data_IF_085512960889
#
_entry.id   IF_085512960889
#
_cell.length_a   1.000
_cell.length_b   1.000
_cell.length_c   1.000
_cell.angle_alpha   90.00
_cell.angle_beta   90.00
_cell.angle_gamma   90.00
#
_symmetry.space_group_name_H-M   'P 1'
#
loop_
_entity.id
_entity.type
_entity.pdbx_description
1 polymer ?
#
# COMPACT_ATOMS: atom_id res chain seq x y z
N UNK A 1 -15.83 -0.81 -30.16
CA UNK A 1 -15.18 -2.24 -29.34
C UNK A 1 -16.06 -3.59 -29.61
N UNK A 2 -15.69 -4.38 -29.26
CA UNK A 2 -16.19 -5.93 -29.37
C UNK A 2 -16.17 -6.63 -28.34
N UNK A 3 -17.76 -7.11 -28.10
CA UNK A 3 -17.81 -8.23 -27.32
C UNK A 3 -16.93 -8.71 -26.65
N UNK A 4 -15.77 -9.65 -27.59
CA UNK A 4 -14.44 -10.10 -27.09
C UNK A 4 -13.96 -9.29 -26.00
N UNK A 5 -13.51 -8.48 -26.40
CA UNK A 5 -12.63 -7.57 -25.50
C UNK A 5 -13.01 -6.93 -23.87
N UNK A 6 -14.45 -6.80 -24.19
CA UNK A 6 -15.23 -6.94 -22.38
C UNK A 6 -14.91 -8.33 -21.87
N UNK A 7 -15.25 -9.68 -22.82
CA UNK A 7 -15.34 -10.91 -21.87
C UNK A 7 -14.11 -11.20 -22.06
N UNK A 8 -12.99 -10.61 -22.77
CA UNK A 8 -11.51 -11.19 -22.04
C UNK A 8 -10.97 -9.99 -21.36
N UNK A 9 -11.16 -8.73 -20.72
CA UNK A 9 -10.89 -8.31 -19.66
C UNK A 9 -11.62 -8.95 -18.23
N UNK A 10 -12.74 -9.27 -18.34
CA UNK A 10 -13.74 -9.88 -17.29
C UNK A 10 -12.98 -11.36 -17.02
N UNK A 11 -12.46 -12.16 -17.83
CA UNK A 11 -11.54 -13.61 -18.12
C UNK A 11 -10.53 -13.37 -17.41
N UNK A 12 -9.63 -11.95 -17.68
CA UNK A 12 -8.34 -12.11 -17.17
C UNK A 12 -8.42 -11.51 -15.68
N UNK A 13 -9.48 -10.35 -15.05
CA UNK A 13 -9.44 -10.11 -13.84
C UNK A 13 -10.33 -11.60 -13.12
N UNK A 14 -11.10 -12.16 -13.40
CA UNK A 14 -11.13 -13.60 -12.74
C UNK A 14 -10.04 -14.43 -13.13
N UNK A 15 -9.64 -14.84 -13.79
CA UNK A 15 -8.10 -15.53 -13.55
C UNK A 15 -7.20 -15.17 -12.70
N UNK A 16 -6.88 -13.29 -12.78
CA UNK A 16 -6.20 -12.64 -11.51
C UNK A 16 -6.46 -13.04 -10.51
N UNK A 17 -7.61 -13.03 -9.84
CA UNK A 17 -8.23 -13.10 -8.85
C UNK A 17 -7.84 -14.69 -8.35
N UNK A 18 -8.17 -15.74 -9.02
CA UNK A 18 -8.38 -16.76 -9.04
C UNK A 18 -6.59 -16.92 -8.30
N UNK A 19 -5.61 -16.79 -9.48
CA UNK A 19 -4.47 -16.55 -9.14
C UNK A 19 -3.59 -16.45 -7.73
N UNK A 20 -4.33 -14.79 -7.44
CA UNK A 20 -4.08 -14.23 -5.87
C UNK A 20 -4.64 -15.64 -4.53
N UNK A 21 -6.07 -15.92 -4.88
CA UNK A 21 -6.46 -16.49 -4.05
C UNK A 21 -5.64 -18.00 -3.86
N UNK A 22 -4.87 -18.54 -4.62
CA UNK A 22 -3.84 -19.56 -4.69
C UNK A 22 -2.98 -19.11 -4.31
N UNK A 23 -2.57 -18.11 -3.98
CA UNK A 23 -1.28 -17.12 -3.54
C UNK A 23 -0.22 -17.80 -4.80
N UNK A 24 -0.51 -17.89 -6.00
CA UNK A 24 0.64 -18.21 -7.29
C UNK A 24 1.10 -16.90 -7.72
N UNK A 25 0.43 -16.04 -7.13
CA UNK A 25 1.05 -14.29 -7.88
C UNK A 25 2.36 -13.81 -6.94
N UNK A 26 2.26 -15.09 -5.19
CA UNK A 26 3.61 -14.71 -4.15
C UNK A 26 4.51 -13.50 -4.78
N UNK A 27 5.55 -14.63 -5.50
CA UNK A 27 7.07 -14.83 -5.66
C UNK A 27 7.14 -13.69 -6.91
N UNK A 28 6.07 -13.29 -7.72
CA UNK A 28 6.60 -12.10 -8.23
C UNK A 28 6.06 -10.51 -7.30
N UNK A 29 4.65 -10.66 -7.07
CA UNK A 29 4.50 -9.51 -5.64
C UNK A 29 5.65 -9.31 -4.43
N UNK A 30 6.24 -10.18 -4.25
CA UNK A 30 7.00 -10.12 -3.14
C UNK A 30 8.50 -9.50 -3.79
N UNK A 31 9.42 -10.28 -4.94
CA UNK A 31 10.21 -9.46 -5.82
C UNK A 31 9.77 -7.95 -6.41
N UNK A 32 9.09 -7.71 -6.34
CA UNK A 32 8.43 -6.52 -6.96
C UNK A 32 8.29 -5.49 -5.35
N UNK A 33 7.82 -6.01 -4.35
CA UNK A 33 7.73 -5.38 -3.46
C UNK A 33 9.38 -4.98 -2.45
N UNK A 34 10.00 -6.20 -2.99
CA UNK A 34 11.60 -6.10 -2.20
C UNK A 34 12.52 -5.19 -3.38
N UNK A 35 12.22 -4.76 -4.58
CA UNK A 35 12.56 -4.07 -5.77
C UNK A 35 12.38 -2.50 -4.87
N UNK A 36 11.12 -2.53 -4.86
CA UNK A 36 10.98 -1.26 -3.84
C UNK A 36 11.49 -0.99 -3.21
N UNK A 37 11.51 -1.59 -1.78
CA UNK A 37 12.09 -1.63 -0.56
C UNK A 37 13.51 -1.41 -0.72
N UNK A 38 13.96 -2.04 -1.91
CA UNK A 38 15.71 -1.90 -1.83
C UNK A 38 16.60 -0.52 -2.53
N UNK A 39 15.61 -0.22 -3.31
CA UNK A 39 15.85 1.06 -4.24
C UNK A 39 15.12 2.22 -3.28
N UNK A 40 14.43 2.42 -2.22
CA UNK A 40 13.77 3.76 -1.66
C UNK A 40 14.55 4.33 -1.73
N UNK A 41 14.54 5.55 -1.56
CA UNK A 41 15.34 6.74 -1.07
C UNK A 41 14.04 7.87 -0.42
N UNK A 42 14.62 9.01 -0.12
CA UNK A 42 14.02 9.94 0.48
C UNK A 42 13.30 10.60 -0.52
N UNK A 43 13.79 10.89 -1.32
CA UNK A 43 13.46 11.73 -2.56
C UNK A 43 12.12 10.84 -3.47
N UNK A 44 12.20 9.41 -3.44
CA UNK A 44 10.99 8.70 -4.23
C UNK A 44 10.51 8.65 -3.24
N UNK A 45 9.96 8.55 -1.74
CA UNK A 45 9.44 8.68 -0.74
C UNK A 45 8.36 9.61 -0.79
N UNK A 46 9.09 10.45 -1.11
CA UNK A 46 8.35 12.24 -1.72
C UNK A 46 7.67 12.25 -2.27
N UNK A 47 8.19 11.93 -3.41
CA UNK A 47 7.62 11.81 -4.91
C UNK A 47 6.45 10.61 -4.61
N UNK A 48 6.45 10.14 -4.00
CA UNK A 48 5.07 8.65 -4.07
C UNK A 48 4.00 9.37 -3.15
N UNK A 49 4.56 10.37 -2.18
CA UNK A 49 3.51 10.69 -1.55
C UNK A 49 2.79 11.87 -2.15
N UNK A 50 3.79 12.97 -2.94
CA UNK A 50 2.77 13.81 -4.03
C UNK A 50 2.05 13.26 -5.10
N UNK A 51 2.52 12.16 -5.74
CA UNK A 51 1.57 11.30 -6.83
C UNK A 51 0.31 11.80 -6.28
N UNK A 52 -0.38 11.05 -5.60
CA UNK A 52 -2.08 10.82 -5.15
C UNK A 52 -2.92 12.41 -5.02
N UNK A 53 -2.01 13.44 -4.12
CA UNK A 53 -3.26 14.70 -4.91
C UNK A 53 -2.62 15.10 -6.82
N UNK A 54 -1.22 14.74 -6.75
CA UNK A 54 -1.40 15.49 -8.33
C UNK A 54 -2.26 14.90 -9.05
N UNK A 55 -2.24 13.44 -8.84
CA UNK A 55 -2.96 12.73 -9.77
C UNK A 55 -4.68 13.19 -9.90
N UNK A 56 -5.04 13.09 -8.37
CA UNK A 56 -6.54 13.62 -8.21
C UNK A 56 -6.84 14.84 -8.93
N UNK A 57 -5.51 16.36 -8.59
CA UNK A 57 -6.00 17.23 -9.43
C UNK A 57 -5.80 17.26 -10.57
N UNK A 58 -5.13 16.46 -11.54
CA UNK A 58 -5.21 16.59 -12.70
C UNK A 58 -6.06 15.84 -13.45
N UNK A 59 -6.61 14.21 -12.76
CA UNK A 59 -8.19 14.12 -13.41
C UNK A 59 -8.89 14.68 -12.90
N UNK A 60 -9.16 15.44 -12.16
CA UNK A 60 -10.61 16.65 -11.72
C UNK A 60 -10.43 17.78 -12.49
N UNK A 61 -9.47 18.31 -12.98
CA UNK A 61 -9.06 19.26 -13.77
C UNK A 61 -9.83 18.83 -15.27
N UNK A 62 -9.15 17.17 -15.94
CA UNK A 62 -9.56 16.81 -17.09
C UNK A 62 -10.77 16.71 -17.10
N UNK A 63 -11.47 16.02 -16.08
CA UNK A 63 -13.21 15.78 -15.62
C UNK A 63 -13.50 17.31 -16.09
N UNK A 64 -13.29 18.21 -15.36
CA UNK A 64 -14.27 19.58 -15.30
C UNK A 64 -13.78 20.05 -16.64
N UNK A 65 -13.01 19.91 -17.43
CA UNK A 65 -12.48 20.98 -18.69
C UNK A 65 -13.45 19.87 -19.71
N UNK A 66 -13.83 19.09 -19.82
CA UNK A 66 -14.62 18.12 -20.27
C UNK A 66 -16.24 18.43 -19.87
N UNK A 67 -16.53 18.58 -18.91
CA UNK A 67 -17.95 19.04 -18.60
C UNK A 67 -18.07 20.79 -19.15
N UNK A 68 -17.28 21.28 -18.78
CA UNK A 68 -17.37 23.21 -19.11
C UNK A 68 -17.40 23.33 -20.56
N UNK A 69 -16.79 22.38 -21.23
CA UNK A 69 -17.17 22.74 -22.69
C UNK A 69 -17.60 21.66 -23.27
N UNK A 70 -19.40 21.19 -22.56
CA UNK A 70 -20.44 21.02 -22.84
C UNK A 70 -20.90 19.95 -22.54
N UNK A 71 -20.01 19.05 -21.57
CA UNK A 71 -20.55 17.88 -20.69
C UNK A 71 -21.60 17.78 -20.12
N UNK A 72 -21.92 18.97 -19.39
CA UNK A 72 -22.89 18.94 -18.49
C UNK A 72 -24.40 19.18 -19.09
N UNK A 73 -24.61 19.54 -20.60
CA UNK A 73 -25.70 19.19 -21.70
C UNK A 73 -26.28 17.96 -21.74
N UNK A 74 -25.48 16.58 -21.05
CA UNK A 74 -26.27 15.37 -21.21
C UNK A 74 -26.20 14.90 -19.89
N UNK A 75 -26.86 15.34 -18.96
CA UNK A 75 -26.90 15.15 -17.36
C UNK A 75 -27.15 13.81 -17.20
N UNK A 76 -28.38 12.72 -18.01
CA UNK A 76 -28.87 11.02 -17.43
C UNK A 76 -27.12 10.96 -18.16
N UNK A 77 -26.23 10.94 -18.68
CA UNK A 77 -25.34 10.24 -19.12
C UNK A 77 -23.78 10.77 -18.06
N UNK A 78 -24.22 11.95 -17.60
CA UNK A 78 -22.86 11.87 -15.97
C UNK A 78 -23.54 11.21 -15.10
N UNK A 79 -25.44 11.29 -15.15
CA UNK A 79 -25.19 10.14 -13.68
C UNK A 79 -24.99 8.91 -13.83
N UNK A 80 -25.09 8.49 -15.39
CA UNK A 80 -24.83 7.22 -15.75
C UNK A 80 -22.98 6.99 -15.34
N UNK A 81 -22.52 7.78 -15.44
CA UNK A 81 -21.24 7.73 -15.13
C UNK A 81 -20.67 7.70 -13.89
N UNK A 82 -21.46 9.09 -12.91
CA UNK A 82 -21.13 8.57 -11.70
C UNK A 82 -22.08 7.25 -10.95
N UNK A 83 -23.02 6.70 -11.50
CA UNK A 83 -23.01 5.56 -10.74
C UNK A 83 -21.98 4.68 -11.11
N UNK A 84 -22.18 4.64 -12.31
CA UNK A 84 -20.45 3.67 -12.89
C UNK A 84 -19.43 3.72 -11.53
N UNK A 85 -19.00 5.20 -11.45
CA UNK A 85 -17.62 5.10 -10.31
C UNK A 85 -18.56 4.20 -8.96
N UNK A 86 -19.30 5.14 -8.53
CA UNK A 86 -19.52 4.22 -7.17
C UNK A 86 -19.76 2.62 -7.51
N UNK A 87 -20.25 1.98 -8.31
CA UNK A 87 -20.56 0.55 -8.03
C UNK A 87 -19.08 -0.17 -8.70
N UNK A 88 -18.25 0.48 -8.87
CA UNK A 88 -17.21 0.44 -9.19
C UNK A 88 -16.62 0.46 -7.63
N UNK A 89 -16.60 1.36 -6.48
CA UNK A 89 -16.32 1.36 -5.92
C UNK A 89 -16.66 0.37 -4.78
N UNK A 90 -17.88 0.23 -5.25
CA UNK A 90 -18.44 -0.71 -4.38
C UNK A 90 -18.34 -2.10 -4.38
N UNK A 91 -17.62 -2.37 -5.62
CA UNK A 91 -17.20 -4.03 -6.38
C UNK A 91 -15.25 -4.05 -5.80
N UNK A 92 -15.03 -2.95 -5.54
CA UNK A 92 -13.86 -2.66 -4.71
C UNK A 92 -13.55 -3.38 -3.72
N UNK A 93 -14.48 -2.56 -2.72
CA UNK A 93 -14.85 -2.81 -1.18
C UNK A 93 -15.21 -4.05 -0.87
N UNK A 94 -16.04 -4.96 -1.87
CA UNK A 94 -16.64 -6.17 -1.97
C UNK A 94 -15.40 -7.28 -2.00
N UNK A 95 -14.75 -6.80 -3.39
CA UNK A 95 -13.65 -7.65 -3.45
C UNK A 95 -12.61 -7.93 -2.54
N UNK A 96 -12.20 -6.53 -1.90
CA UNK A 96 -11.28 -6.81 -0.48
C UNK A 96 -12.16 -7.20 0.78
N UNK A 97 -13.36 -7.43 1.12
CA UNK A 97 -14.01 -8.18 2.00
C UNK A 97 -14.07 -9.88 1.63
N UNK A 98 -14.16 -9.94 -0.05
CA UNK A 98 -13.97 -11.50 0.12
C UNK A 98 -12.51 -12.05 -0.08
N UNK A 99 -11.69 -11.20 -0.06
CA UNK A 99 -10.47 -11.96 -0.69
C UNK A 99 -9.30 -11.73 0.79
N UNK A 100 -10.38 -10.41 1.34
CA UNK A 100 -9.25 -10.61 2.80
C UNK A 100 -7.45 -10.23 2.91
N UNK A 101 -6.90 -9.66 1.32
CA UNK A 101 -4.83 -9.99 0.87
C UNK A 101 -4.75 -9.17 2.05
N UNK A 102 -3.65 -9.12 3.31
CA UNK A 102 -3.09 -8.42 3.74
C UNK A 102 -2.02 -7.17 2.94
N UNK A 103 -1.91 -6.37 3.40
CA UNK A 103 -1.10 -5.25 2.74
C UNK A 103 0.00 -5.57 3.00
N UNK A 104 1.09 -5.39 1.88
CA UNK A 104 2.81 -5.20 2.04
C UNK A 104 3.29 -5.24 3.26
N UNK A 105 2.77 -4.15 3.49
CA UNK A 105 3.40 -3.31 5.03
C UNK A 105 2.52 -3.31 6.15
N UNK A 106 1.74 -4.73 6.27
CA UNK A 106 0.84 -5.13 7.39
C UNK A 106 1.71 -5.58 8.29
N UNK A 107 1.09 -5.30 9.78
CA UNK A 107 1.71 -5.20 10.71
C UNK A 107 0.75 -6.56 11.53
N UNK A 108 1.24 -7.76 12.25
CA UNK A 108 0.46 -8.70 12.83
C UNK A 108 -0.61 -7.60 14.18
N UNK A 109 -1.43 -8.04 14.29
CA UNK A 109 -1.84 -6.72 15.27
C UNK A 109 -2.85 -5.92 14.92
N UNK A 110 -2.69 -4.85 13.51
CA UNK A 110 -2.84 -3.87 13.15
C UNK A 110 -3.76 -4.22 12.03
N UNK A 111 -4.77 -3.16 12.24
CA UNK A 111 -6.36 -2.78 11.23
C UNK A 111 -5.91 -2.26 10.20
N UNK A 112 -4.82 -2.27 9.40
CA UNK A 112 -4.56 -1.67 8.09
C UNK A 112 -5.15 -1.93 7.03
N UNK A 113 -6.28 -2.77 7.17
CA UNK A 113 -7.15 -3.01 5.62
C UNK A 113 -7.09 -4.09 4.73
N UNK A 114 -7.64 -4.53 4.28
CA UNK A 114 -7.58 -5.19 2.99
C UNK A 114 -7.05 -4.73 1.90
N UNK A 115 -6.01 -5.49 1.20
CA UNK A 115 -5.20 -5.08 -0.26
C UNK A 115 -5.88 -5.04 -1.33
N UNK A 116 -6.61 -6.35 -1.54
CA UNK A 116 -6.62 -6.41 -2.88
C UNK A 116 -8.29 -6.56 -3.18
N UNK A 117 -8.76 -5.40 -4.29
CA UNK A 117 -7.88 -4.70 -4.96
C UNK A 117 -7.34 -3.18 -4.40
N UNK A 118 -6.49 -2.53 -5.05
CA UNK A 118 -6.11 -1.52 -4.78
C UNK A 118 -7.15 -0.12 -4.93
N UNK A 119 -8.14 0.45 -4.01
CA UNK A 119 -8.99 1.46 -4.30
C UNK A 119 -8.70 2.89 -5.09
N UNK A 120 -7.57 3.45 -4.73
CA UNK A 120 -7.03 4.14 -4.97
C UNK A 120 -6.69 4.15 -6.33
N UNK A 121 -5.95 2.87 -6.62
CA UNK A 121 -5.26 2.73 -8.58
C UNK A 121 -6.92 2.26 -8.72
N UNK A 122 -8.05 1.62 -8.64
CA UNK A 122 -9.37 1.66 -8.76
C UNK A 122 -10.22 2.93 -9.34
N UNK A 123 -10.29 3.36 -8.31
CA UNK A 123 -11.00 4.94 -8.31
C UNK A 123 -10.12 5.66 -9.39
N UNK A 124 -8.57 5.81 -9.63
CA UNK A 124 -8.11 6.86 -10.44
C UNK A 124 -8.19 5.84 -11.62
N UNK A 125 -8.23 4.61 -11.98
CA UNK A 125 -8.39 4.21 -13.34
C UNK A 125 -9.79 4.39 -13.82
N UNK A 126 -10.46 4.60 -12.95
CA UNK A 126 -12.27 4.58 -13.61
C UNK A 126 -12.41 6.78 -14.11
N UNK A 127 -11.32 7.11 -13.36
CA UNK A 127 -11.67 8.78 -13.12
C UNK A 127 -10.68 8.91 -14.77
N UNK A 128 -10.02 8.02 -14.83
CA UNK A 128 -8.89 8.57 -15.99
C UNK A 128 -9.82 8.00 -17.49
N UNK A 129 -10.71 7.17 -17.36
CA UNK A 129 -11.73 6.25 -18.35
C UNK A 129 -12.89 7.02 -18.90
N UNK A 130 -13.02 7.93 -17.32
CA UNK A 130 -14.43 9.11 -17.51
C UNK A 130 -13.95 10.44 -18.57
N UNK A 131 -12.89 10.76 -17.80
CA UNK A 131 -12.16 11.40 -18.44
C UNK A 131 -12.01 11.00 -20.19
N UNK A 132 -11.30 10.16 -20.20
CA UNK A 132 -11.19 9.84 -21.92
C UNK A 132 -12.89 9.70 -22.59
N UNK A 133 -13.49 9.38 -21.96
CA UNK A 133 -15.30 8.99 -22.70
C UNK A 133 -15.47 10.50 -22.83
N UNK A 134 -15.59 11.32 -21.74
CA UNK A 134 -16.35 12.92 -22.13
C UNK A 134 -15.16 13.27 -23.15
N UNK A 135 -14.03 13.62 -23.03
CA UNK A 135 -12.90 13.92 -24.13
C UNK A 135 -13.50 13.48 -25.37
N UNK A 136 -13.72 12.44 -25.58
CA UNK A 136 -13.97 11.68 -26.86
C UNK A 136 -15.34 12.31 -27.79
N UNK A 137 -16.21 12.71 -26.60
CA UNK A 137 -17.41 13.30 -26.71
C UNK A 137 -17.24 14.85 -27.42
N UNK A 138 -16.46 15.27 -27.42
CA UNK A 138 -16.00 17.10 -28.02
C UNK A 138 -15.36 16.90 -28.72
N UNK A 139 -15.65 18.31 -29.41
CA UNK A 139 -14.99 18.45 -30.31
C UNK A 139 -13.65 19.53 -30.36
N UNK A 140 -13.32 19.27 -29.99
CA UNK A 140 -11.56 19.07 -29.55
C UNK A 140 -10.95 19.00 -30.35
N UNK A 141 -9.52 19.85 -30.57
CA UNK A 141 -8.90 19.60 -31.97
C UNK A 141 -8.00 18.45 -31.60
N UNK A 142 -7.52 17.69 -32.79
CA UNK A 142 -6.91 15.87 -32.28
C UNK A 142 -6.31 16.34 -31.27
N UNK A 143 -5.20 17.16 -31.25
CA UNK A 143 -3.77 17.21 -30.39
C UNK A 143 -4.21 17.23 -28.96
N UNK A 144 -5.20 18.11 -28.52
CA UNK A 144 -5.79 18.06 -27.34
C UNK A 144 -6.62 16.71 -26.75
N UNK A 145 -7.33 16.16 -27.62
CA UNK A 145 -7.90 15.42 -27.71
C UNK A 145 -6.65 13.92 -27.15
N UNK A 146 -5.92 14.26 -27.69
CA UNK A 146 -4.87 12.99 -27.83
C UNK A 146 -3.72 13.45 -26.32
N UNK A 147 -4.16 14.33 -26.41
CA UNK A 147 -3.14 15.01 -25.06
C UNK A 147 -3.81 15.15 -23.80
N UNK A 148 -4.91 14.67 -23.68
CA UNK A 148 -6.34 14.56 -22.77
C UNK A 148 -6.25 13.13 -22.34
N UNK A 149 -5.97 12.50 -23.44
CA UNK A 149 -6.05 10.94 -23.41
C UNK A 149 -4.57 10.36 -22.68
N UNK A 150 -3.50 10.71 -23.03
CA UNK A 150 -2.32 10.32 -22.36
C UNK A 150 -2.18 11.12 -20.86
N UNK A 151 -2.67 12.44 -20.86
CA UNK A 151 -2.88 13.03 -19.69
C UNK A 151 -3.60 12.19 -18.68
N UNK A 152 -4.70 11.30 -18.99
CA UNK A 152 -5.48 10.59 -17.99
C UNK A 152 -4.54 9.02 -17.90
N UNK A 153 -4.08 8.67 -19.09
CA UNK A 153 -3.62 7.32 -18.96
C UNK A 153 -2.20 7.20 -18.06
N UNK A 154 -1.79 8.21 -18.27
CA UNK A 154 -0.80 8.61 -17.18
C UNK A 154 -0.48 8.77 -15.65
N UNK A 155 -2.30 9.32 -15.63
CA UNK A 155 -2.73 9.67 -14.05
C UNK A 155 -2.69 8.77 -13.53
N UNK A 156 -3.90 7.88 -14.28
CA UNK A 156 -3.97 6.21 -13.85
C UNK A 156 -2.57 5.35 -13.43
N UNK A 157 -1.68 5.12 -13.93
CA UNK A 157 -0.43 4.36 -14.36
C UNK A 157 0.17 5.15 -12.74
N UNK A 158 0.50 6.23 -12.94
CA UNK A 158 1.31 7.10 -11.79
C UNK A 158 0.40 7.06 -10.56
N UNK A 159 -0.72 6.38 -10.47
CA UNK A 159 -1.17 6.23 -9.19
C UNK A 159 -0.88 4.80 -9.01
N UNK A 160 -1.12 3.56 -9.61
CA UNK A 160 -0.84 2.60 -9.58
C UNK A 160 0.75 2.36 -8.93
N UNK A 161 1.79 3.11 -9.93
CA UNK A 161 3.31 3.23 -9.23
C UNK A 161 3.27 3.54 -7.98
N UNK A 162 2.60 4.83 -7.61
CA UNK A 162 2.71 5.50 -6.13
C UNK A 162 2.32 4.48 -5.06
N UNK A 163 1.24 3.14 -5.18
CA UNK A 163 0.82 2.72 -4.25
C UNK A 163 1.97 1.37 -4.16
N UNK A 164 2.46 1.27 -5.22
CA UNK A 164 3.60 -0.03 -5.23
C UNK A 164 5.20 0.74 -4.34
N UNK A 165 5.56 2.33 -4.77
CA UNK A 165 6.34 2.94 -4.42
C UNK A 165 6.00 3.18 -2.48
N UNK A 166 5.03 3.65 -2.30
CA UNK A 166 4.57 3.57 -0.85
C UNK A 166 4.44 2.28 -0.16
N UNK A 167 4.53 1.15 -0.52
CA UNK A 167 4.37 -0.25 -0.13
C UNK A 167 3.06 -0.58 0.70
N UNK A 168 2.63 0.36 0.17
CA UNK A 168 0.67 -0.11 0.58
C UNK A 168 -0.09 -0.91 -0.47
N UNK A 169 0.46 -1.72 -1.13
CA UNK A 169 -0.25 -2.89 -2.13
C UNK A 169 1.03 -3.14 -3.03
N UNK A 170 0.42 -4.41 -3.46
CA UNK A 170 0.94 -5.79 -4.07
C UNK A 170 0.91 -5.48 -5.75
N UNK A 171 2.01 -6.05 -6.68
CA UNK A 171 1.77 -5.55 -7.65
C UNK A 171 0.63 -5.86 -8.76
N UNK A 172 0.21 -7.59 -7.90
CA UNK A 172 -1.39 -8.30 -8.26
C UNK A 172 -2.09 -7.10 -8.18
N UNK A 173 -2.55 -6.54 -6.62
CA UNK A 173 -3.86 -5.46 -6.46
C UNK A 173 -3.76 -4.49 -7.54
N UNK A 174 -2.84 -3.80 -7.51
CA UNK A 174 -2.18 -2.66 -8.96
C UNK A 174 -2.96 -3.34 -10.05
N UNK A 175 -2.38 -4.51 -10.63
CA UNK A 175 -2.84 -4.94 -11.68
C UNK A 175 -4.61 -5.36 -11.71
N UNK A 176 -5.19 -5.97 -10.80
CA UNK A 176 -6.29 -6.33 -10.73
C UNK A 176 -7.16 -4.95 -10.78
N UNK A 177 -6.62 -3.68 -10.31
CA UNK A 177 -7.48 -2.07 -10.12
C UNK A 177 -7.87 -1.82 -11.30
N UNK A 178 -6.93 -2.39 -12.46
CA UNK A 178 -6.72 -1.58 -13.93
C UNK A 178 -7.66 -2.39 -14.56
N UNK A 179 -7.46 -3.86 -14.26
CA UNK A 179 -8.79 -4.68 -14.94
C UNK A 179 -10.25 -4.74 -14.82
N UNK A 180 -10.42 -4.20 -13.29
CA UNK A 180 -11.78 -3.91 -12.44
C UNK A 180 -11.64 -2.70 -13.17
N UNK A 181 -11.42 -1.71 -13.17
CA UNK A 181 -11.63 -0.42 -13.61
C UNK A 181 -12.32 -0.69 -15.49
N UNK A 182 -10.70 -0.91 -16.41
CA UNK A 182 -10.99 -1.44 -16.99
C UNK A 182 -12.73 -2.05 -17.89
N UNK A 183 -12.84 -3.24 -17.26
CA UNK A 183 -14.14 -4.08 -17.04
C UNK A 183 -15.20 -3.36 -17.09
N UNK A 184 -15.26 -2.29 -16.09
CA UNK A 184 -16.46 -1.90 -15.48
C UNK A 184 -17.00 -0.68 -16.33
N UNK A 185 -16.15 0.12 -17.02
CA UNK A 185 -15.65 1.39 -18.11
C UNK A 185 -16.33 0.55 -19.67
N UNK A 186 -15.63 -0.50 -19.75
CA UNK A 186 -15.87 -1.24 -20.53
C UNK A 186 -17.54 -1.82 -21.24
N UNK A 187 -17.79 -1.55 -19.92
CA UNK A 187 -19.29 -2.82 -19.81
C UNK A 187 -20.40 -1.57 -19.93
N UNK A 188 -20.04 -0.60 -19.17
CA UNK A 188 -20.98 0.77 -19.28
C UNK A 188 -21.48 1.18 -20.77
N UNK A 189 -19.96 1.17 -21.27
CA UNK A 189 -20.07 2.03 -23.05
C UNK A 189 -21.21 1.16 -23.71
N UNK A 190 -21.90 -0.11 -23.02
CA UNK A 190 -22.43 -0.66 -23.50
C UNK A 190 -23.84 -0.39 -23.06
N UNK A 191 -24.23 -0.03 -21.98
CA UNK A 191 -25.41 0.46 -21.14
C UNK A 191 -26.05 1.30 -21.96
N UNK A 192 -25.63 2.58 -22.70
CA UNK A 192 -26.15 3.57 -22.71
C UNK A 192 -26.92 2.83 -24.17
N UNK A 193 -27.18 1.54 -24.28
CA UNK A 193 -28.27 0.98 -24.93
C UNK A 193 -29.35 0.30 -24.54
N UNK A 194 -28.76 0.00 -23.14
CA UNK A 194 -30.33 -0.51 -22.67
C UNK A 194 -31.26 0.23 -21.75
N UNK A 195 -32.34 0.29 -22.16
CA UNK A 195 -33.52 1.05 -21.39
C UNK A 195 -33.03 1.42 -19.63
N UNK A 196 -33.11 2.91 -19.59
CA UNK A 196 -32.97 3.44 -18.07
C UNK A 196 -33.73 2.82 -17.10
N UNK A 197 -34.79 1.88 -17.13
CA UNK A 197 -35.28 0.74 -16.44
C UNK A 197 -34.40 -0.16 -15.19
N UNK A 198 -33.17 -0.78 -16.53
CA UNK A 198 -32.29 -1.48 -16.10
C UNK A 198 -31.31 -1.25 -15.95
N UNK A 199 -30.75 0.01 -16.09
CA UNK A 199 -29.52 0.54 -15.10
C UNK A 199 -30.02 1.09 -13.97
N UNK A 200 -31.23 1.51 -13.60
CA UNK A 200 -31.85 1.84 -12.52
C UNK A 200 -31.74 0.47 -11.52
N UNK A 201 -32.40 -0.68 -12.00
CA UNK A 201 -32.16 -2.11 -11.04
C UNK A 201 -31.31 -2.68 -11.22
N UNK A 202 -30.24 -2.42 -12.20
CA UNK A 202 -28.55 -2.94 -11.52
C UNK A 202 -28.08 -2.21 -10.86
N UNK A 203 -28.22 -0.75 -10.45
CA UNK A 203 -27.56 -0.19 -9.51
C UNK A 203 -28.59 0.12 -8.32
N UNK A 204 -29.97 -0.63 -7.77
CA UNK A 204 -30.47 -0.20 -6.81
C UNK A 204 -30.13 -2.36 -6.31
N UNK A 205 -29.74 -3.24 -7.44
CA UNK A 205 -29.40 -4.39 -7.02
C UNK A 205 -28.02 -4.23 -6.06
N UNK A 206 -26.76 -3.46 -6.65
CA UNK A 206 -25.64 -3.18 -6.49
C UNK A 206 -25.73 -2.46 -4.96
N UNK A 207 -26.45 -1.53 -4.58
CA UNK A 207 -26.16 -1.02 -3.46
C UNK A 207 -26.82 -1.82 -2.57
N UNK A 208 -27.83 -2.51 -2.62
CA UNK A 208 -28.63 -3.17 -1.57
C UNK A 208 -27.73 -4.70 -1.40
N UNK A 209 -27.08 -5.20 -2.80
CA UNK A 209 -25.63 -5.96 -1.95
C UNK A 209 -24.75 -5.61 -1.11
N UNK A 210 -24.55 -4.37 -1.55
CA UNK A 210 -22.84 -3.54 -0.62
C UNK A 210 -24.05 -3.54 1.11
N UNK A 211 -25.21 -2.83 1.01
CA UNK A 211 -26.02 -2.67 2.75
C UNK A 211 -26.00 -4.24 3.23
N UNK A 212 -25.93 -5.10 2.79
CA UNK A 212 -26.24 -6.42 3.00
C UNK A 212 -25.08 -7.56 3.29
N UNK A 213 -24.18 -6.96 2.58
CA UNK A 213 -22.94 -7.62 2.74
C UNK A 213 -21.61 -7.03 3.43
N UNK A 214 -21.95 -5.59 3.72
CA UNK A 214 -21.38 -4.82 4.81
C UNK A 214 -21.59 -5.54 6.06
N UNK A 215 -22.65 -6.13 7.01
CA UNK A 215 -23.27 -6.63 7.61
C UNK A 215 -23.01 -8.48 7.91
N UNK A 216 -22.45 -8.92 6.87
CA UNK A 216 -22.21 -10.26 7.05
C UNK A 216 -20.93 -10.36 7.61
N UNK A 217 -20.47 -11.12 8.71
CA UNK A 217 -19.11 -11.52 9.32
C UNK A 217 -18.71 -12.38 8.60
N UNK A 218 -17.38 -11.94 7.51
CA UNK A 218 -16.64 -12.69 6.31
C UNK A 218 -16.63 -13.74 6.86
N UNK A 219 -17.14 -14.72 6.08
CA UNK A 219 -15.61 -16.12 5.84
C UNK A 219 -14.61 -15.63 5.82
N UNK A 220 -13.80 -15.49 6.85
CA UNK A 220 -12.34 -14.83 6.59
C UNK A 220 -11.63 -15.65 6.39
N UNK A 221 -11.05 -15.95 4.63
CA UNK A 221 -10.33 -16.37 4.17
C UNK A 221 -9.24 -15.57 4.45
N UNK A 222 -8.18 -15.30 5.88
CA UNK A 222 -6.93 -14.96 6.35
C UNK A 222 -6.23 -15.99 5.72
N UNK A 223 -6.07 -15.16 4.42
CA UNK A 223 -4.53 -15.76 3.67
C UNK A 223 -3.46 -15.13 4.13
N UNK A 224 -2.73 -15.63 5.22
CA UNK A 224 -1.22 -16.00 5.65
C UNK A 224 -0.43 -14.73 4.88
N UNK A 225 -0.13 -13.79 5.55
CA UNK A 225 1.34 -13.43 4.77
C UNK A 225 1.88 -14.44 4.44
N UNK A 226 1.66 -15.14 3.39
CA UNK A 226 2.34 -16.60 2.94
C UNK A 226 3.97 -16.88 3.00
N UNK A 227 5.04 -16.07 3.71
CA UNK A 227 6.15 -16.40 4.28
C UNK A 227 6.09 -16.28 5.55
N UNK A 228 5.54 -15.44 6.39
CA UNK A 228 6.30 -15.19 7.76
C UNK A 228 5.36 -15.93 8.94
N UNK A 229 4.21 -16.34 8.90
CA UNK A 229 3.03 -16.83 9.84
C UNK A 229 3.42 -18.36 10.39
N UNK A 230 4.03 -19.32 9.13
CA UNK A 230 4.74 -20.92 9.48
C UNK A 230 5.98 -20.67 9.66
N UNK A 231 6.97 -19.67 9.60
CA UNK A 231 8.32 -19.86 10.03
C UNK A 231 8.04 -19.02 11.70
N UNK A 232 8.73 -20.45 12.94
CA UNK A 232 9.03 -19.61 13.60
C UNK A 232 9.99 -18.87 13.83
N UNK A 233 10.39 -17.64 14.09
CA UNK A 233 11.40 -16.64 14.32
C UNK A 233 12.94 -17.43 15.39
N UNK A 234 13.81 -17.74 14.47
CA UNK A 234 15.33 -18.14 15.07
C UNK A 234 15.51 -17.79 16.71
N UNK A 235 15.28 -16.19 16.55
CA UNK A 235 15.51 -15.36 17.86
C UNK A 235 14.41 -14.02 17.60
N UNK A 236 14.37 -13.92 18.57
CA UNK A 236 12.80 -12.35 19.02
C UNK A 236 12.76 -11.83 19.95
N UNK A 237 12.75 -10.78 19.94
CA UNK A 237 12.71 -9.36 21.40
C UNK A 237 10.85 -9.10 20.42
N UNK A 238 10.59 -8.68 21.78
CA UNK A 238 9.29 -7.61 21.49
C UNK A 238 9.62 -6.88 22.30
N UNK A 239 9.02 -5.73 21.87
CA UNK A 239 9.71 -4.02 22.48
C UNK A 239 8.39 -3.75 23.93
N UNK A 240 8.92 -2.94 24.75
CA UNK A 240 8.06 -3.01 25.81
C UNK A 240 7.48 -3.53 26.20
N UNK A 241 8.18 -5.03 26.32
CA UNK A 241 7.89 -5.84 27.44
C UNK A 241 9.03 -5.36 28.15
N UNK A 242 8.46 -6.36 29.46
CA UNK A 242 9.67 -6.16 30.53
C UNK A 242 10.72 -7.40 30.40
N UNK A 243 10.73 -8.29 29.66
CA UNK A 243 11.35 -9.11 29.46
C UNK A 243 12.55 -8.64 28.26
N UNK A 244 12.05 -7.40 27.23
CA UNK A 244 13.23 -7.00 26.59
C UNK A 244 14.03 -5.92 27.26
N UNK A 245 13.57 -5.33 28.04
CA UNK A 245 13.99 -4.44 29.39
C UNK A 245 15.93 -5.06 29.25
N UNK A 246 15.71 -5.74 29.21
CA UNK A 246 17.48 -6.05 30.00
C UNK A 246 18.68 -6.01 28.79
N UNK A 247 17.73 -6.46 27.15
CA UNK A 247 18.52 -6.25 25.95
C UNK A 247 19.05 -5.06 25.12
N UNK A 248 18.21 -4.17 25.95
CA UNK A 248 17.95 -2.95 25.41
C UNK A 248 19.48 -2.02 26.19
N UNK A 249 20.21 -1.12 25.13
CA UNK A 249 21.30 -0.32 25.65
C UNK A 249 20.99 0.71 24.75
N UNK A 250 21.78 1.83 25.69
CA UNK A 250 21.39 3.26 25.19
C UNK A 250 20.02 3.92 25.65
N UNK A 251 19.57 4.92 24.87
CA UNK A 251 18.45 6.16 25.64
C UNK A 251 17.36 5.23 24.92
N UNK A 252 16.64 3.95 25.46
CA UNK A 252 15.02 4.19 25.81
C UNK A 252 14.45 4.30 25.94
N UNK A 253 13.14 4.54 26.14
CA UNK A 253 11.98 4.66 27.10
C UNK A 253 10.55 4.47 26.50
N UNK A 254 9.52 4.43 27.66
CA UNK A 254 8.37 4.05 27.49
C UNK A 254 7.75 5.25 26.80
N UNK A 255 6.96 6.07 25.68
CA UNK A 255 6.45 6.29 25.45
C UNK A 255 4.53 6.52 25.15
N UNK A 256 3.79 7.33 24.45
CA UNK A 256 2.43 6.65 24.14
C UNK A 256 1.96 5.55 24.07
N UNK A 257 1.22 4.80 24.72
CA UNK A 257 0.34 3.86 24.26
C UNK A 257 0.32 3.62 22.90
N UNK A 258 0.55 2.40 21.92
CA UNK A 258 -0.04 2.42 20.41
C UNK A 258 -0.79 1.03 20.58
N UNK A 259 -1.97 1.63 19.76
CA UNK A 259 -3.15 0.60 19.16
C UNK A 259 -2.55 -0.92 19.15
N UNK A 260 -1.34 -1.03 18.43
CA UNK A 260 -0.42 -2.42 18.14
C UNK A 260 0.02 -3.42 19.54
N UNK A 261 -0.24 -2.68 20.85
CA UNK A 261 0.43 -3.25 21.93
C UNK A 261 1.78 -2.72 22.61
N UNK A 262 2.72 -2.80 23.30
CA UNK A 262 3.36 -2.61 24.13
C UNK A 262 4.72 -2.51 22.95
N UNK A 263 5.16 -0.76 22.49
CA UNK A 263 6.45 -0.79 21.99
C UNK A 263 7.63 -0.05 23.21
N UNK A 264 8.26 0.29 22.55
CA UNK A 264 10.11 1.14 23.47
C UNK A 264 10.28 2.07 22.22
N UNK A 265 10.53 3.47 22.80
CA UNK A 265 11.26 4.49 22.06
C UNK A 265 12.75 4.68 22.20
N UNK A 266 12.99 4.71 20.87
CA UNK A 266 14.67 5.38 20.62
C UNK A 266 14.39 6.53 21.17
N UNK A 267 14.99 7.23 22.23
CA UNK A 267 14.92 8.56 22.61
C UNK A 267 16.68 9.40 22.20
N UNK A 268 17.29 8.39 21.99
CA UNK A 268 18.86 9.07 21.00
C UNK A 268 19.03 8.44 19.55
N UNK A 269 19.65 8.87 18.52
CA UNK A 269 19.92 8.32 17.09
C UNK A 269 20.81 7.50 17.72
N UNK A 270 21.53 6.85 18.35
CA UNK A 270 22.10 5.67 18.83
C UNK A 270 21.31 5.26 19.50
N UNK A 271 20.90 3.46 19.49
CA UNK A 271 20.29 2.84 20.01
C UNK A 271 21.11 1.43 19.88
N UNK A 272 20.90 0.54 20.76
CA UNK A 272 21.18 -0.58 20.62
C UNK A 272 20.26 -1.89 21.26
N UNK A 273 20.10 -3.13 20.74
CA UNK A 273 19.59 -4.03 21.44
C UNK A 273 20.57 -5.52 21.52
N UNK A 274 20.63 -5.81 22.59
CA UNK A 274 21.06 -7.38 22.17
C UNK A 274 20.42 -8.61 21.70
N UNK A 275 20.59 -9.38 21.11
CA UNK A 275 19.25 -10.61 20.13
C UNK A 275 20.51 -11.89 20.43
N UNK A 276 19.83 -12.35 21.42
CA UNK A 276 20.25 -14.17 21.82
C UNK A 276 19.89 -14.99 20.28
N UNK A 277 20.89 -15.50 19.56
CA UNK A 277 20.91 -16.24 18.45
C UNK A 277 21.36 -17.95 19.51
N UNK A 278 19.97 -18.86 19.27
CA UNK A 278 20.85 -20.03 19.79
C UNK A 278 21.69 -21.01 18.50
N UNK A 279 20.85 -20.94 17.48
CA UNK A 279 21.75 -21.82 16.66
C UNK A 279 22.70 -20.67 15.59
N UNK A 280 23.66 -21.62 14.56
CA UNK A 280 24.32 -20.87 13.65
C UNK A 280 23.38 -19.93 12.70
N UNK A 281 23.60 -18.64 13.06
CA UNK A 281 22.54 -17.61 12.33
C UNK A 281 23.20 -16.93 10.75
N UNK A 282 21.99 -18.13 9.80
CA UNK A 282 21.79 -17.30 8.79
C UNK A 282 20.48 -16.98 8.95
N UNK A 283 20.79 -15.69 8.77
CA UNK A 283 18.80 -15.30 8.43
C UNK A 283 18.55 -13.66 7.99
N UNK A 284 17.32 -13.70 7.91
CA UNK A 284 16.86 -12.48 7.51
C UNK A 284 16.58 -11.93 8.61
N UNK A 285 17.35 -10.55 8.84
CA UNK A 285 16.68 -9.86 10.39
C UNK A 285 15.21 -8.86 10.08
N UNK A 286 14.06 -8.66 10.63
CA UNK A 286 13.01 -7.58 10.66
C UNK A 286 13.04 -7.10 11.83
N UNK A 287 12.67 -5.82 11.81
CA UNK A 287 12.61 -5.19 12.45
C UNK A 287 10.96 -3.89 11.96
N UNK A 288 10.50 -4.41 13.07
CA UNK A 288 9.04 -3.19 12.88
C UNK A 288 9.20 -2.03 13.79
N UNK A 289 8.86 -1.17 13.41
CA UNK A 289 9.06 0.24 13.65
C UNK A 289 8.35 1.23 12.52
N UNK A 290 7.75 2.18 13.46
CA UNK A 290 8.14 3.48 13.13
C UNK A 290 8.50 4.78 13.51
N UNK A 291 8.69 5.92 12.81
CA UNK A 291 9.75 7.43 12.69
C UNK A 291 8.24 8.03 14.17
N UNK A 292 8.49 8.80 14.59
CA UNK A 292 7.75 9.52 15.80
C UNK A 292 6.83 10.81 14.87
N UNK A 293 5.67 10.89 15.02
CA UNK A 293 4.96 12.18 14.55
C UNK A 293 5.96 13.34 14.59
N UNK A 294 7.01 13.78 15.48
CA UNK A 294 7.28 14.70 15.35
C UNK A 294 8.68 14.74 13.97
N UNK A 295 9.30 13.28 14.05
CA UNK A 295 10.36 13.14 12.69
C UNK A 295 9.64 13.04 11.66
N UNK A 296 7.93 12.50 11.55
CA UNK A 296 7.67 12.40 10.45
C UNK A 296 7.16 14.06 9.46
N UNK A 297 6.76 15.12 10.88
CA UNK A 297 6.50 16.21 10.37
C UNK A 297 7.54 17.64 9.90
N UNK A 298 8.73 17.06 10.15
CA UNK A 298 10.11 17.75 10.07
C UNK A 298 10.78 17.25 8.80
N UNK A 299 10.77 15.82 8.89
CA UNK A 299 11.42 15.40 7.95
C UNK A 299 10.98 14.28 7.11
N UNK A 300 10.41 14.93 5.73
CA UNK A 300 9.26 13.68 4.64
C UNK A 300 10.06 11.93 5.43
N UNK A 301 11.43 12.06 5.19
CA UNK A 301 12.04 10.96 5.10
C UNK A 301 13.18 11.02 6.49
N UNK A 302 13.10 10.10 7.22
CA UNK A 302 14.19 9.72 8.22
C UNK A 302 14.81 8.31 7.58
N UNK A 303 15.90 8.52 8.26
CA UNK A 303 17.18 7.21 7.69
C UNK A 303 17.85 6.68 8.88
N UNK A 304 17.88 5.22 8.85
CA UNK A 304 18.14 4.46 9.13
C UNK A 304 19.37 3.62 9.31
N UNK A 305 20.56 3.38 9.95
CA UNK A 305 21.42 2.71 9.41
C UNK A 305 21.20 1.46 10.67
N UNK A 306 21.21 -0.59 10.51
CA UNK A 306 21.22 -1.18 10.74
C UNK A 306 23.09 -1.97 11.18
N UNK A 307 23.39 -1.81 12.21
CA UNK A 307 24.78 -2.77 12.52
C UNK A 307 24.21 -3.95 12.79
N UNK A 308 24.92 -5.11 12.52
CA UNK A 308 24.80 -6.19 13.27
C UNK A 308 26.47 -6.54 13.75
N UNK A 309 26.76 -6.55 15.01
CA UNK A 309 27.63 -6.94 15.63
C UNK A 309 28.94 -5.52 14.70
N UNK A 310 30.02 -6.02 13.83
CA UNK A 310 30.85 -5.33 13.05
C UNK A 310 30.24 -5.00 11.50
N UNK A 311 29.36 -5.93 11.25
CA UNK A 311 28.48 -5.70 9.92
C UNK A 311 27.58 -4.21 9.82
N UNK A 312 27.74 -3.53 8.76
CA UNK A 312 26.99 -2.33 9.02
C UNK A 312 25.57 -2.74 7.42
N UNK A 313 24.79 -2.48 7.24
CA UNK A 313 23.34 -2.84 6.53
C UNK A 313 23.82 -1.43 5.78
N UNK A 314 23.52 -0.98 4.84
CA UNK A 314 23.01 0.19 3.55
C UNK A 314 22.06 1.08 4.43
N UNK A 315 22.04 1.74 4.39
CA UNK A 315 21.08 2.80 4.57
C UNK A 315 19.21 2.92 4.22
N UNK A 316 18.73 2.45 5.26
CA UNK A 316 17.60 2.68 5.29
C UNK A 316 16.40 4.04 5.03
N UNK A 317 15.66 4.20 4.34
CA UNK A 317 14.89 5.30 4.44
C UNK A 317 13.74 5.02 5.07
N UNK A 318 12.84 5.70 6.15
CA UNK A 318 12.42 5.13 6.72
C UNK A 318 10.42 6.04 6.33
N UNK A 319 10.20 5.05 6.59
CA UNK A 319 8.84 5.31 5.75
C UNK A 319 7.74 5.96 6.90
N UNK A 320 6.81 6.80 6.62
CA UNK A 320 5.49 7.19 7.40
C UNK A 320 5.14 5.77 8.09
N UNK A 321 4.61 6.25 9.43
CA UNK A 321 3.52 4.82 10.27
C UNK A 321 4.16 4.02 10.41
N UNK A 322 4.06 2.68 10.97
CA UNK A 322 4.39 1.42 10.96
C UNK A 322 4.66 0.74 9.63
N UNK A 323 6.13 0.45 9.85
CA UNK A 323 6.65 -0.56 9.11
C UNK A 323 7.37 -1.71 9.66
N UNK A 324 7.48 -2.93 8.52
CA UNK A 324 8.82 -3.79 8.89
C UNK A 324 9.61 -3.76 8.28
N UNK A 325 11.32 -3.75 8.44
CA UNK A 325 12.48 -3.37 7.32
C UNK A 325 13.02 -4.49 7.23
N UNK A 326 13.68 -4.90 6.03
CA UNK A 326 14.61 -6.23 6.18
C UNK A 326 16.18 -5.81 6.16
N UNK A 327 16.80 -6.89 6.85
CA UNK A 327 18.33 -6.74 6.34
C UNK A 327 19.05 -8.16 6.36
N UNK A 328 19.80 -8.55 5.52
CA UNK A 328 20.12 -9.66 5.25
C UNK A 328 21.70 -9.73 5.68
N UNK A 329 21.77 -9.48 6.94
CA UNK A 329 23.29 -9.67 7.51
C UNK A 329 24.19 -11.29 6.84
N UNK A 330 25.31 -11.24 6.05
CA UNK A 330 26.33 -12.10 5.84
C UNK A 330 26.52 -13.31 7.28
N UNK A 331 27.00 -14.92 6.71
CA UNK A 331 26.58 -15.30 8.15
C UNK A 331 27.55 -15.37 8.96
N UNK A 332 28.83 -14.43 8.72
CA UNK A 332 30.32 -13.91 9.29
C UNK A 332 29.49 -13.21 10.31
N UNK A 333 28.80 -12.14 10.17
CA UNK A 333 28.06 -10.94 10.98
C UNK A 333 27.42 -11.25 12.42
N UNK A 334 26.49 -12.74 12.03
CA UNK A 334 25.72 -13.20 13.18
C UNK A 334 26.78 -14.20 13.89
N UNK A 335 26.22 -14.51 14.87
CA UNK A 335 27.27 -15.65 15.66
C UNK A 335 26.57 -16.21 16.87
N UNK A 336 26.37 -17.40 17.27
CA UNK A 336 25.59 -18.44 18.56
C UNK A 336 26.06 -17.49 19.29
N UNK A 337 24.81 -17.18 20.02
CA UNK A 337 24.88 -16.38 21.44
C UNK A 337 24.67 -14.85 21.10
N UNK A 338 24.97 -14.01 22.23
CA UNK A 338 24.65 -12.69 22.00
C UNK A 338 25.18 -12.00 20.93
N UNK A 339 24.22 -10.95 20.02
CA UNK A 339 24.64 -10.44 19.18
C UNK A 339 24.29 -9.14 19.51
N UNK A 340 25.15 -7.75 18.88
CA UNK A 340 24.46 -7.10 19.19
C UNK A 340 24.04 -6.22 18.11
N UNK A 341 22.84 -5.44 18.21
CA UNK A 341 22.17 -5.10 16.87
C UNK A 341 22.21 -3.37 17.40
N UNK A 342 22.84 -2.63 16.09
CA UNK A 342 22.77 -1.11 16.57
C UNK A 342 21.72 -0.75 15.34
N UNK A 343 20.66 0.34 16.23
CA UNK A 343 20.11 1.18 15.16
C UNK A 343 20.34 2.49 15.20
N UNK A 344 21.08 3.02 14.01
CA UNK A 344 21.31 5.00 14.02
C UNK A 344 20.30 5.41 13.07
N UNK A 345 19.27 6.29 13.90
CA UNK A 345 18.28 7.11 13.50
C UNK A 345 18.50 8.29 12.91
N UNK A 346 18.70 8.94 11.60
CA UNK A 346 19.10 10.11 11.51
C UNK A 346 17.83 10.91 10.85
N UNK A 347 17.50 11.95 11.52
CA UNK A 347 16.27 12.78 10.67
C UNK A 347 17.09 13.78 10.18
N UNK A 348 16.12 14.44 9.07
CA UNK A 348 16.75 15.52 8.93
C UNK A 348 16.28 16.63 9.04
N UNK A 349 17.23 17.56 9.93
CA UNK A 349 16.31 18.80 10.90
C UNK A 349 17.48 18.86 12.15
N UNK A 350 17.41 19.80 12.87
CA UNK A 350 18.21 19.84 14.43
C UNK A 350 17.11 19.13 15.41
N UNK A 351 17.63 18.27 15.78
CA UNK A 351 16.70 17.71 17.15
C UNK A 351 16.03 18.85 18.24
N UNK A 352 14.76 19.18 18.45
CA UNK A 352 13.92 19.38 19.48
C UNK A 352 13.95 19.20 20.68
N UNK A 353 13.69 19.72 21.44
CA UNK A 353 13.01 19.15 22.92
C UNK A 353 11.69 18.09 22.50
N UNK A 354 10.98 18.43 21.51
CA UNK A 354 10.05 17.94 21.29
C UNK A 354 10.57 16.01 21.48
N UNK A 355 11.46 16.10 20.33
CA UNK A 355 11.93 15.17 20.36
C UNK A 355 12.57 13.88 21.40
N UNK A 356 13.49 14.75 22.08
CA UNK A 356 13.73 14.08 23.25
C UNK A 356 12.63 13.90 24.42
N UNK A 357 11.53 14.19 24.52
CA UNK A 357 9.89 14.31 25.17
C UNK A 357 9.45 12.68 23.93
N UNK A 358 9.65 13.16 23.17
CA UNK A 358 8.43 11.79 21.98
C UNK A 358 9.10 10.75 21.40
N UNK A 359 10.62 10.69 21.66
CA UNK A 359 11.25 9.88 21.13
C UNK A 359 11.75 9.63 19.51
N UNK A 360 12.90 9.33 18.92
CA UNK A 360 12.84 9.85 17.35
C UNK A 360 11.96 8.28 16.33
N UNK A 361 11.86 7.13 17.25
CA UNK A 361 11.31 5.88 16.56
C UNK A 361 10.69 4.96 17.42
N UNK A 362 9.39 4.60 17.33
CA UNK A 362 9.07 3.58 18.01
C UNK A 362 9.15 2.01 17.68
N UNK A 363 9.94 1.41 18.27
CA UNK A 363 10.12 -0.33 17.73
C UNK A 363 9.26 -1.36 18.23
N UNK A 364 8.72 -2.11 17.72
CA UNK A 364 7.73 -3.35 18.17
C UNK A 364 8.56 -4.70 18.38
N UNK A 365 8.87 -4.92 17.19
CA UNK A 365 9.71 -6.04 16.91
C UNK A 365 11.05 -5.96 16.36
N UNK A 366 12.06 -6.78 16.78
CA UNK A 366 12.78 -7.19 16.15
C UNK A 366 13.25 -8.64 16.15
N UNK A 367 13.17 -9.48 14.78
CA UNK A 367 12.94 -11.02 14.88
C UNK A 367 14.32 -11.24 13.59
N UNK A 368 15.03 -12.37 13.86
CA UNK A 368 15.54 -13.27 13.18
C UNK A 368 14.93 -14.50 12.21
N UNK A 369 14.98 -14.37 11.14
CA UNK A 369 14.24 -15.92 10.55
C UNK A 369 15.25 -16.32 9.74
N UNK A 370 14.73 -17.93 9.55
CA UNK A 370 15.82 -18.36 8.76
C UNK A 370 15.80 -18.13 7.42
N UNK A 371 16.37 -18.22 6.46
CA UNK A 371 16.87 -17.72 4.64
C UNK A 371 16.34 -18.39 4.24
#
# INVERSE_FOLDING_TARGET
MSRSEIYATWALLGALTVLVSLHWTVSIDEWAYQWVQYHRSCAVERAAHRIDPIVRAVLGALIGLALVSGGWRRPWYLIGLLLLFVVGAAATELMKTAIERLRPNSIPGTITGNSFPSGHTTGATMAAMIAILLIRGRDWRPWMRWSGYTMAALGALLQGVGRLLTGSHWLSDVSASILLAAAWVLAAGRLQRLPRVAVASLLAVGCIAFIVFDDVPGTRFRLPSALDENRSPLAAIEFGTPESRASLAGLWGDGPAEPIGPVSWARSPDVSVTLHAVNPPVGILKVTLRPSAATEMRSLCARMVISVNQWVAPEIALARGWREYHVEPPAAALRVGDNTIRFHIVAEGEASDEDAVSGLAAFRYLRLYPP
#
